data_IF_452849437555
#
_entry.id   IF_452849437555
#
_cell.length_a   1.000
_cell.length_b   1.000
_cell.length_c   1.000
_cell.angle_alpha   90.00
_cell.angle_beta   90.00
_cell.angle_gamma   90.00
#
_symmetry.space_group_name_H-M   'P 1'
#
loop_
_entity.id
_entity.type
_entity.pdbx_description
1 polymer ?
#
# COMPACT_ATOMS: atom_id res chain seq x y z
N UNK A 1 15.28 -30.99 0.95
CA UNK A 1 16.26 -30.10 0.19
C UNK A 1 17.05 -29.37 1.18
N UNK A 2 18.05 -29.52 0.79
CA UNK A 2 19.03 -28.32 2.27
C UNK A 2 19.21 -27.36 1.46
N UNK A 3 18.53 -26.21 2.21
CA UNK A 3 18.62 -24.71 1.89
C UNK A 3 20.34 -24.21 1.31
N UNK A 4 20.50 -23.83 -0.25
CA UNK A 4 22.14 -23.48 -0.25
C UNK A 4 22.13 -22.17 0.43
N UNK A 5 23.22 -22.54 1.44
CA UNK A 5 23.54 -21.67 1.74
C UNK A 5 24.31 -20.96 1.13
N UNK A 6 24.69 -19.60 1.20
CA UNK A 6 25.76 -18.60 0.53
C UNK A 6 26.97 -19.19 1.01
N UNK A 7 28.29 -19.13 0.55
CA UNK A 7 29.75 -19.72 1.00
C UNK A 7 30.18 -18.48 1.14
N UNK A 8 29.65 -17.38 0.66
CA UNK A 8 30.16 -15.98 0.43
C UNK A 8 30.53 -15.49 2.23
N UNK A 9 31.51 -14.32 2.66
CA UNK A 9 32.15 -14.38 4.09
C UNK A 9 32.21 -13.02 4.03
N UNK A 10 31.73 -12.53 4.86
CA UNK A 10 32.59 -11.14 5.15
C UNK A 10 33.93 -10.43 6.04
N UNK A 11 34.69 -10.36 4.86
CA UNK A 11 36.45 -10.15 5.84
C UNK A 11 35.75 -9.57 7.16
N UNK A 12 36.85 -10.52 7.91
CA UNK A 12 36.73 -10.56 9.44
C UNK A 12 35.87 -10.70 10.67
N UNK A 13 34.99 -12.01 9.82
CA UNK A 13 33.39 -12.37 10.68
C UNK A 13 34.12 -13.82 11.80
N UNK A 14 33.61 -14.01 12.60
CA UNK A 14 33.58 -14.80 13.69
C UNK A 14 32.79 -16.05 13.22
N UNK A 15 33.51 -17.10 13.80
CA UNK A 15 32.25 -18.56 12.97
C UNK A 15 30.96 -18.55 14.25
N UNK A 16 31.26 -17.96 15.22
CA UNK A 16 29.78 -17.59 15.75
C UNK A 16 29.07 -16.79 15.16
N UNK A 17 29.20 -15.99 14.82
CA UNK A 17 28.67 -14.83 13.94
C UNK A 17 28.19 -15.44 12.74
N UNK A 18 29.03 -15.95 11.94
CA UNK A 18 28.36 -16.94 10.77
C UNK A 18 27.34 -18.23 11.20
N UNK A 19 27.48 -18.71 12.38
CA UNK A 19 26.67 -19.84 12.46
C UNK A 19 25.26 -18.82 13.08
N UNK A 20 25.60 -17.87 13.25
CA UNK A 20 23.95 -17.35 13.94
C UNK A 20 23.30 -17.15 12.67
N UNK A 21 23.95 -16.16 11.97
CA UNK A 21 23.40 -15.73 10.38
C UNK A 21 23.18 -16.59 9.64
N UNK A 22 23.73 -17.92 9.37
CA UNK A 22 22.92 -18.77 8.87
C UNK A 22 21.82 -19.59 9.83
N UNK A 23 21.57 -19.58 10.45
CA UNK A 23 20.09 -19.63 11.49
C UNK A 23 19.20 -18.82 11.21
N UNK A 24 19.66 -17.35 11.13
CA UNK A 24 18.96 -16.41 10.47
C UNK A 24 18.36 -16.91 9.38
N UNK A 25 19.32 -16.66 8.54
CA UNK A 25 18.82 -17.08 7.26
C UNK A 25 17.68 -17.95 6.77
N UNK A 26 18.32 -19.34 7.30
CA UNK A 26 17.32 -20.30 7.49
C UNK A 26 15.57 -19.91 7.37
N UNK A 27 15.86 -19.08 8.93
CA UNK A 27 14.24 -18.54 9.51
C UNK A 27 13.59 -17.73 8.83
N UNK A 28 14.53 -17.05 8.42
CA UNK A 28 14.07 -15.43 7.03
C UNK A 28 13.44 -16.58 5.53
N UNK A 29 14.02 -17.71 5.30
CA UNK A 29 13.72 -18.43 4.16
C UNK A 29 12.61 -19.26 4.66
N UNK A 30 12.27 -19.49 5.61
CA UNK A 30 10.91 -20.45 6.48
C UNK A 30 9.76 -19.11 6.23
N UNK A 31 10.43 -18.18 7.26
CA UNK A 31 9.14 -16.78 7.05
C UNK A 31 8.28 -16.66 5.32
N UNK A 32 9.09 -16.24 4.74
CA UNK A 32 8.63 -15.96 3.16
C UNK A 32 8.09 -17.41 2.51
N UNK A 33 8.28 -18.92 2.67
CA UNK A 33 7.56 -19.79 2.70
C UNK A 33 6.11 -19.22 3.21
N UNK A 34 6.01 -19.13 4.19
CA UNK A 34 4.91 -19.09 4.87
C UNK A 34 4.12 -17.59 4.25
N UNK A 35 4.17 -16.53 4.05
CA UNK A 35 4.27 -15.83 3.25
C UNK A 35 3.47 -15.80 2.30
N UNK A 36 4.29 -16.42 1.07
CA UNK A 36 3.79 -17.43 0.14
C UNK A 36 2.46 -17.78 -0.11
N UNK A 37 2.58 -19.05 1.08
CA UNK A 37 1.21 -19.61 1.90
C UNK A 37 0.21 -19.15 1.50
N UNK A 38 0.08 -18.04 2.72
CA UNK A 38 -1.07 -17.07 2.97
C UNK A 38 -1.41 -15.97 2.20
N UNK A 39 -1.02 -15.82 1.08
CA UNK A 39 -0.93 -15.30 -0.30
C UNK A 39 -2.10 -16.04 -1.02
N UNK A 40 -1.07 -17.38 -1.54
CA UNK A 40 -2.00 -18.63 -1.93
C UNK A 40 -3.48 -18.57 -1.30
N UNK A 41 -3.36 -18.92 -0.01
CA UNK A 41 -4.97 -18.66 0.66
C UNK A 41 -5.48 -17.70 0.21
N UNK A 42 -5.24 -16.36 0.57
CA UNK A 42 -6.04 -15.16 -0.13
C UNK A 42 -6.86 -15.18 -1.48
N UNK A 43 -5.57 -15.50 -1.99
CA UNK A 43 -6.20 -15.80 -3.57
C UNK A 43 -7.40 -16.81 -4.09
N UNK A 44 -7.28 -18.20 -2.97
CA UNK A 44 -8.35 -19.07 -3.09
C UNK A 44 -9.70 -18.49 -1.93
N UNK A 45 -9.67 -17.05 -1.47
CA UNK A 45 -10.63 -17.04 -1.15
C UNK A 45 -12.07 -16.75 -1.95
N UNK A 46 -13.21 -17.24 -1.46
CA UNK A 46 -14.51 -17.01 -2.22
C UNK A 46 -14.91 -15.33 -2.50
N UNK A 47 -15.28 -14.75 -3.34
CA UNK A 47 -16.07 -13.43 -2.91
C UNK A 47 -16.40 -13.56 -1.60
N UNK A 48 -16.24 -11.89 -0.91
CA UNK A 48 -17.03 -11.29 0.15
C UNK A 48 -18.35 -10.60 -0.56
N UNK A 49 -19.05 -10.22 0.40
CA UNK A 49 -20.50 -9.51 0.07
C UNK A 49 -20.64 -8.58 -0.81
N UNK A 50 -21.54 -8.33 -1.55
CA UNK A 50 -21.72 -7.14 -2.37
C UNK A 50 -21.53 -5.89 -1.68
N UNK A 51 -21.16 -5.18 -2.61
CA UNK A 51 -20.90 -3.35 -2.09
C UNK A 51 -22.36 -3.20 -1.85
N UNK A 52 -23.11 -2.36 -0.59
CA UNK A 52 -24.66 -2.69 -0.58
C UNK A 52 -25.11 -0.82 -1.48
N UNK A 53 -24.12 -0.11 -1.06
CA UNK A 53 -24.81 0.89 -2.20
C UNK A 53 -23.57 1.77 -2.79
N UNK A 54 -23.98 2.33 -3.71
CA UNK A 54 -22.69 2.87 -4.66
C UNK A 54 -22.47 4.46 -4.05
N UNK A 55 -21.52 4.03 -3.18
CA UNK A 55 -21.42 5.27 -2.20
C UNK A 55 -20.85 6.58 -3.16
N UNK A 56 -20.69 8.01 -2.59
CA UNK A 56 -20.61 8.73 -3.43
C UNK A 56 -19.52 9.92 -2.72
N UNK A 57 -18.49 10.70 -2.97
CA UNK A 57 -17.86 10.80 -2.39
C UNK A 57 -17.09 12.50 -3.56
N UNK A 58 -16.97 13.47 -2.87
CA UNK A 58 -16.49 14.76 -2.99
C UNK A 58 -14.83 14.96 -3.67
N UNK A 59 -14.73 15.11 -4.54
CA UNK A 59 -13.64 14.87 -5.89
C UNK A 59 -13.12 16.16 -6.01
N UNK A 60 -11.91 16.44 -5.89
CA UNK A 60 -10.88 17.54 -5.91
C UNK A 60 -11.02 18.87 -7.08
N UNK A 61 -11.91 18.08 -8.33
CA UNK A 61 -11.83 18.81 -8.91
C UNK A 61 -13.33 19.87 -9.05
N UNK A 62 -14.11 19.55 -7.93
CA UNK A 62 -15.49 20.26 -7.25
C UNK A 62 -16.59 19.88 -7.73
N UNK A 63 -16.58 18.45 -7.75
CA UNK A 63 -17.76 17.69 -8.53
C UNK A 63 -17.76 16.25 -7.05
N UNK A 64 -18.70 15.50 -7.77
CA UNK A 64 -18.64 14.32 -6.62
C UNK A 64 -18.20 12.89 -7.99
N UNK A 65 -17.82 12.06 -7.27
CA UNK A 65 -17.66 10.63 -7.84
C UNK A 65 -18.02 9.70 -7.35
N UNK A 66 -19.05 8.38 -8.19
CA UNK A 66 -19.26 7.47 -7.49
C UNK A 66 -18.42 6.45 -7.35
N UNK A 67 -18.51 5.72 -6.70
CA UNK A 67 -17.94 4.30 -6.05
C UNK A 67 -17.25 4.00 -7.22
N UNK A 68 -18.26 2.91 -8.15
CA UNK A 68 -18.21 2.50 -9.23
C UNK A 68 -17.63 3.70 -9.95
N UNK A 69 -17.41 4.67 -10.73
CA UNK A 69 -16.87 5.27 -11.26
C UNK A 69 -15.21 5.72 -11.30
N UNK A 70 -14.92 5.17 -10.08
CA UNK A 70 -13.18 4.75 -9.83
C UNK A 70 -12.90 4.07 -10.49
N UNK A 71 -13.31 2.98 -11.26
CA UNK A 71 -12.80 1.96 -12.22
C UNK A 71 -13.07 2.32 -13.23
N UNK A 72 -11.79 2.46 -14.12
CA UNK A 72 -11.26 2.77 -15.22
C UNK A 72 -11.62 1.62 -15.75
N UNK A 73 -11.95 1.74 -17.33
CA UNK A 73 -12.38 0.75 -17.95
C UNK A 73 -10.89 -0.41 -18.25
N UNK A 74 -11.88 -1.72 -18.05
CA UNK A 74 -10.53 -2.92 -18.35
C UNK A 74 -9.70 -3.19 -16.90
N UNK A 75 -10.20 -2.31 -15.89
CA UNK A 75 -9.57 -2.36 -14.60
C UNK A 75 -10.41 -2.76 -13.54
N UNK A 76 -10.46 -3.98 -12.84
CA UNK A 76 -11.55 -4.73 -12.16
C UNK A 76 -10.65 -4.40 -10.25
N UNK A 77 -9.57 -3.94 -10.14
CA UNK A 77 -8.99 -3.80 -9.10
C UNK A 77 -9.06 -1.93 -8.89
N UNK A 78 -9.40 -1.63 -7.46
CA UNK A 78 -8.60 -0.67 -6.84
C UNK A 78 -8.50 -0.42 -5.60
N UNK A 79 -6.97 0.15 -5.63
CA UNK A 79 -6.80 0.43 -4.05
C UNK A 79 -7.09 1.85 -3.64
N UNK A 80 -7.46 1.36 -2.02
CA UNK A 80 -8.16 2.58 -1.30
C UNK A 80 -7.45 2.71 -0.23
N UNK A 81 -6.42 3.56 -0.32
CA UNK A 81 -6.15 4.32 1.24
C UNK A 81 -6.47 5.21 1.60
N UNK A 82 -6.72 4.67 3.14
CA UNK A 82 -7.77 5.44 3.94
C UNK A 82 -6.49 6.56 4.83
N UNK A 83 -6.92 7.66 4.77
CA UNK A 83 -5.68 8.89 4.68
C UNK A 83 -6.43 9.43 6.26
N UNK A 84 -5.55 9.38 6.98
CA UNK A 84 -5.88 9.75 8.54
C UNK A 84 -5.88 11.13 8.85
N UNK A 85 -7.18 11.77 8.34
CA UNK A 85 -7.50 13.25 8.11
C UNK A 85 -8.68 13.20 8.45
N UNK A 86 -8.97 13.00 9.67
CA UNK A 86 -10.70 13.69 9.97
C UNK A 86 -11.16 15.20 10.43
N UNK A 87 -12.39 15.41 10.07
CA UNK A 87 -12.62 17.01 10.27
C UNK A 87 -12.11 17.77 11.34
N UNK A 88 -12.35 17.28 12.30
CA UNK A 88 -11.58 18.12 13.32
C UNK A 88 -10.34 17.76 13.67
N UNK A 89 -8.96 17.27 13.20
CA UNK A 89 -7.72 17.15 13.25
C UNK A 89 -7.41 18.35 12.69
N UNK A 90 -6.39 18.86 12.73
CA UNK A 90 -6.12 19.92 12.76
C UNK A 90 -4.86 19.73 11.22
N UNK A 91 -4.31 18.91 11.65
CA UNK A 91 -3.39 18.12 11.06
C UNK A 91 -3.43 16.98 10.73
N UNK A 92 -3.24 16.39 9.44
CA UNK A 92 -2.80 15.13 8.94
C UNK A 92 -2.04 13.86 9.74
N UNK A 93 -2.05 12.86 9.32
CA UNK A 93 -1.06 12.15 10.61
C UNK A 93 0.13 12.19 9.22
N UNK A 94 1.62 12.17 10.08
CA UNK A 94 2.67 12.63 9.06
C UNK A 94 2.76 11.39 8.42
N UNK A 95 3.00 10.04 9.47
CA UNK A 95 3.38 9.12 8.91
C UNK A 95 2.44 8.20 7.35
N UNK A 96 1.32 8.91 7.98
CA UNK A 96 0.54 8.76 6.60
C UNK A 96 0.42 9.28 5.22
N UNK A 97 1.24 10.66 5.45
CA UNK A 97 1.47 11.44 4.44
C UNK A 97 3.03 11.26 4.07
N UNK A 98 3.47 10.80 4.91
CA UNK A 98 5.11 9.96 4.20
C UNK A 98 5.29 9.25 3.67
N UNK A 99 3.55 7.86 3.98
CA UNK A 99 3.29 6.93 2.76
C UNK A 99 2.53 7.18 1.64
N UNK A 100 1.96 8.04 1.64
CA UNK A 100 1.29 8.74 0.04
C UNK A 100 2.31 9.41 -0.73
N UNK A 101 3.46 10.14 0.17
CA UNK A 101 4.37 10.93 -0.53
C UNK A 101 5.71 9.54 -1.42
N UNK A 102 5.29 8.44 -0.46
CA UNK A 102 6.24 7.68 -1.30
C UNK A 102 5.40 6.73 -2.49
N UNK A 103 4.04 6.62 -2.20
CA UNK A 103 2.98 5.79 -3.21
C UNK A 103 3.24 6.78 -4.04
N UNK A 104 3.29 8.42 -4.22
CA UNK A 104 3.20 9.00 -5.63
C UNK A 104 4.52 8.48 -6.22
N UNK A 105 5.53 8.09 -5.94
CA UNK A 105 6.41 8.09 -7.30
C UNK A 105 6.08 6.86 -7.89
N UNK A 106 5.36 6.06 -7.25
CA UNK A 106 4.75 4.63 -7.97
C UNK A 106 3.39 5.14 -8.72
N UNK A 107 2.48 5.84 -8.54
CA UNK A 107 1.60 5.86 -8.66
C UNK A 107 1.28 5.49 -10.09
N UNK A 108 2.04 6.02 -10.95
CA UNK A 108 1.96 5.69 -12.56
C UNK A 108 2.34 4.22 -12.62
N UNK A 109 3.14 3.43 -12.10
CA UNK A 109 3.45 1.95 -12.23
C UNK A 109 2.53 1.22 -11.67
N UNK A 110 1.88 1.85 -10.23
CA UNK A 110 0.84 1.07 -10.24
C UNK A 110 -0.81 1.07 -10.64
N UNK A 111 -0.64 2.63 -11.37
CA UNK A 111 -1.96 2.97 -12.04
C UNK A 111 -2.06 2.20 -13.74
N UNK A 112 -0.69 1.50 -14.15
CA UNK A 112 -1.03 0.68 -15.13
C UNK A 112 -2.43 -1.10 -14.44
N UNK A 113 -2.19 -1.01 -13.47
CA UNK A 113 -2.83 -2.03 -13.00
C UNK A 113 -3.62 -2.29 -12.32
N UNK A 114 -3.94 -1.28 -11.46
CA UNK A 114 -5.23 -1.28 -10.73
C UNK A 114 -5.70 0.25 -10.46
N UNK A 115 -6.82 0.27 -10.25
CA UNK A 115 -7.07 1.50 -9.78
C UNK A 115 -6.55 2.24 -8.85
N UNK A 116 -6.33 3.43 -8.13
CA UNK A 116 -5.53 4.54 -7.00
C UNK A 116 -6.23 5.29 -6.62
N UNK A 117 -7.30 5.61 -5.40
CA UNK A 117 -7.92 6.14 -4.70
C UNK A 117 -7.15 6.52 -3.47
N UNK A 118 -7.00 8.25 -2.80
CA UNK A 118 -6.99 8.30 -1.65
C UNK A 118 -7.91 9.11 -1.39
N UNK A 119 -8.99 8.47 0.26
CA UNK A 119 -9.87 9.05 0.48
C UNK A 119 -9.76 9.57 2.29
N UNK A 120 -9.85 10.66 2.90
CA UNK A 120 -10.19 10.64 4.09
C UNK A 120 -11.40 11.55 4.28
N UNK A 121 -11.98 11.79 5.65
CA UNK A 121 -13.19 11.96 6.16
C UNK A 121 -13.14 13.90 5.92
N UNK A 122 -11.95 14.13 6.20
CA UNK A 122 -12.19 15.64 6.24
C UNK A 122 -12.68 16.21 4.56
N UNK A 123 -12.96 17.40 4.94
CA UNK A 123 -13.72 18.07 3.78
C UNK A 123 -12.82 18.08 2.57
N UNK A 124 -13.29 17.82 1.24
CA UNK A 124 -12.53 18.02 0.36
C UNK A 124 -11.36 19.12 -0.15
N UNK A 125 -11.84 20.50 0.50
CA UNK A 125 -10.58 21.82 0.31
C UNK A 125 -9.98 21.30 1.17
N UNK A 126 -9.98 21.08 2.72
CA UNK A 126 -9.09 21.04 3.34
C UNK A 126 -7.57 19.65 2.97
N UNK A 127 -8.36 18.75 2.25
CA UNK A 127 -7.32 17.47 1.73
C UNK A 127 -6.78 18.17 0.70
N UNK A 128 -7.35 19.25 -0.34
CA UNK A 128 -6.50 20.00 -1.66
C UNK A 128 -5.38 20.45 -1.07
N UNK A 129 -5.82 21.77 0.11
CA UNK A 129 -4.64 22.27 0.64
C UNK A 129 -3.75 21.79 1.14
N UNK A 130 -3.62 20.36 1.86
CA UNK A 130 -2.66 19.47 2.14
C UNK A 130 -1.77 19.12 0.90
N UNK A 131 -2.79 18.79 -0.40
CA UNK A 131 -2.33 18.21 -1.41
C UNK A 131 -1.26 19.04 -2.53
N UNK A 132 -1.94 20.70 -2.48
CA UNK A 132 -1.23 21.94 -2.90
C UNK A 132 -0.03 21.97 -1.94
N UNK A 133 -0.18 21.72 -1.00
CA UNK A 133 1.70 21.85 -0.30
C UNK A 133 2.56 20.88 -0.66
N UNK A 134 1.89 19.82 -1.16
CA UNK A 134 2.93 18.41 -1.93
C UNK A 134 2.93 19.20 -3.02
N UNK A 135 4.64 18.97 -3.65
CA UNK A 135 5.20 19.31 -4.93
C UNK A 135 4.44 18.59 -5.99
N UNK A 136 3.60 17.50 -5.64
CA UNK A 136 2.76 16.79 -7.20
C UNK A 136 1.94 15.85 -6.98
N UNK A 137 1.19 15.99 -5.54
CA UNK A 137 0.34 15.35 -5.44
C UNK A 137 -1.08 15.42 -6.21
N UNK A 138 -1.65 14.82 -7.61
CA UNK A 138 -3.03 14.73 -8.11
C UNK A 138 -3.52 15.32 -7.32
N UNK A 139 -4.21 16.83 -7.84
CA UNK A 139 -5.51 17.46 -7.48
C UNK A 139 -6.67 16.91 -8.43
#
# INVERSE_FOLDING_TARGET
MRARINPSRFPGESSRYRTARNRLLVAEMDLRKQVERVARMRRKLPLGGPVPEDYVFDEGSGGNVKFSDLFRDGLDTLLIYSYMFGPQVKQPCPMCTSFIDSLEGAAEHVTQRANLAVVAKSPIDRIQQVAKSRLNWPT
#
